data_IF_240835792641
#
_entry.id   IF_240835792641
#
_cell.length_a   1.000
_cell.length_b   1.000
_cell.length_c   1.000
_cell.angle_alpha   90.00
_cell.angle_beta   90.00
_cell.angle_gamma   90.00
#
_symmetry.space_group_name_H-M   'P 1'
#
loop_
_entity.id
_entity.type
_entity.pdbx_description
1 polymer ?
#
# COMPACT_ATOMS: atom_id res chain seq x y z
N UNK A 1 23.88 5.01 29.95
CA UNK A 1 23.38 4.94 28.49
C UNK A 1 23.56 3.64 28.33
N UNK A 2 22.49 3.00 27.54
CA UNK A 2 22.76 1.63 26.76
C UNK A 2 23.51 1.65 25.94
N UNK A 3 23.90 0.18 25.68
CA UNK A 3 24.87 -0.08 24.05
C UNK A 3 23.91 0.71 23.06
N UNK A 4 24.32 1.43 21.94
CA UNK A 4 23.94 1.71 21.15
C UNK A 4 23.79 -0.09 20.17
N UNK A 5 22.16 -0.14 19.68
CA UNK A 5 21.46 -1.11 18.60
C UNK A 5 22.64 -1.41 17.49
N UNK A 6 23.10 -2.50 17.41
CA UNK A 6 24.32 -2.98 16.34
C UNK A 6 23.39 -4.00 15.27
N UNK A 7 22.66 -4.77 16.14
CA UNK A 7 21.95 -5.82 15.01
C UNK A 7 20.50 -5.75 14.99
N UNK A 8 19.85 -6.14 14.35
CA UNK A 8 18.22 -6.61 14.24
C UNK A 8 18.13 -7.41 12.90
N UNK A 9 17.35 -8.30 14.01
CA UNK A 9 16.58 -9.70 13.22
C UNK A 9 14.88 -9.95 13.34
N UNK A 10 14.87 -9.61 12.03
CA UNK A 10 13.44 -9.74 11.22
C UNK A 10 12.97 -11.39 11.23
N UNK A 11 11.92 -11.46 11.89
CA UNK A 11 11.27 -12.95 11.95
C UNK A 11 9.92 -12.86 11.11
N UNK A 12 10.06 -13.54 10.10
CA UNK A 12 9.13 -13.56 8.94
C UNK A 12 9.30 -13.53 7.07
N UNK A 13 9.45 -13.46 6.51
CA UNK A 13 9.91 -13.38 5.23
C UNK A 13 8.46 -12.56 3.88
N UNK A 14 7.72 -12.58 4.77
CA UNK A 14 6.44 -11.97 3.76
C UNK A 14 6.81 -10.60 3.69
N UNK A 15 5.87 -9.81 2.85
CA UNK A 15 5.94 -8.62 2.58
C UNK A 15 6.38 -7.70 3.71
N UNK A 16 6.06 -7.80 4.73
CA UNK A 16 6.22 -6.53 6.02
C UNK A 16 7.30 -6.83 6.21
N UNK A 17 8.17 -8.22 6.21
CA UNK A 17 9.71 -8.63 7.09
C UNK A 17 10.26 -7.57 6.02
N UNK A 18 10.28 -7.99 4.65
CA UNK A 18 10.70 -7.87 3.76
C UNK A 18 11.00 -6.38 3.38
N UNK A 19 9.92 -5.49 3.39
CA UNK A 19 9.99 -3.52 3.34
C UNK A 19 10.67 -3.44 4.41
N UNK A 20 10.62 -4.25 5.61
CA UNK A 20 11.21 -3.67 7.07
C UNK A 20 12.79 -3.74 6.90
N UNK A 21 13.37 -4.83 6.33
CA UNK A 21 15.05 -5.30 6.08
C UNK A 21 15.17 -4.12 4.71
N UNK A 22 14.33 -3.83 3.76
CA UNK A 22 14.87 -3.11 2.74
C UNK A 22 15.25 -1.60 3.53
N UNK A 23 13.50 -1.19 3.84
CA UNK A 23 13.88 0.03 4.87
C UNK A 23 14.93 0.68 6.03
N UNK A 24 15.37 -0.75 6.91
CA UNK A 24 16.76 -0.33 7.27
C UNK A 24 17.78 -0.45 6.50
N UNK A 25 18.27 -1.22 5.90
CA UNK A 25 19.53 -1.46 4.93
C UNK A 25 19.30 0.30 4.61
N UNK A 26 18.45 0.64 3.72
CA UNK A 26 18.63 2.05 2.59
C UNK A 26 18.37 3.00 3.36
N UNK A 27 17.63 3.19 4.21
CA UNK A 27 17.31 4.38 5.06
C UNK A 27 17.92 4.65 6.23
N UNK A 28 18.05 3.51 7.20
CA UNK A 28 18.90 3.80 8.10
C UNK A 28 20.01 3.71 8.15
N UNK A 29 20.80 2.63 7.62
CA UNK A 29 21.82 2.29 7.44
C UNK A 29 22.77 2.78 6.70
N UNK A 30 22.22 4.47 5.57
CA UNK A 30 22.83 4.92 4.56
C UNK A 30 22.93 6.30 5.54
N UNK A 31 22.55 6.64 6.47
CA UNK A 31 22.95 7.80 7.48
C UNK A 31 23.20 7.35 8.58
N UNK A 32 23.56 6.26 8.62
CA UNK A 32 24.50 5.65 10.05
C UNK A 32 26.12 5.40 10.31
N UNK A 33 26.67 6.09 10.83
CA UNK A 33 28.61 5.96 11.38
C UNK A 33 28.44 4.92 11.51
N UNK A 34 27.63 4.05 12.25
CA UNK A 34 27.74 2.37 11.98
C UNK A 34 26.51 1.69 11.83
N UNK A 35 26.89 1.03 11.20
CA UNK A 35 25.56 0.47 9.70
C UNK A 35 24.91 -0.60 10.66
N UNK A 36 24.06 -0.90 11.20
CA UNK A 36 22.97 -2.03 11.60
C UNK A 36 23.19 -3.63 10.71
N UNK A 37 23.59 -4.48 11.08
CA UNK A 37 23.64 -5.72 11.26
C UNK A 37 21.80 -6.07 10.60
N UNK A 38 21.77 -6.21 9.82
CA UNK A 38 19.53 -6.65 9.26
C UNK A 38 19.86 -8.28 8.96
N UNK A 39 19.45 -8.59 9.80
CA UNK A 39 19.09 -10.15 9.42
C UNK A 39 17.52 -10.48 9.55
N UNK A 40 16.93 -11.14 8.45
CA UNK A 40 15.70 -11.49 8.26
C UNK A 40 15.72 -13.26 8.10
N UNK A 41 15.07 -13.28 9.00
CA UNK A 41 14.59 -15.17 9.17
C UNK A 41 13.70 -15.73 8.42
N UNK A 42 13.54 -16.73 7.60
CA UNK A 42 12.07 -17.12 7.21
C UNK A 42 12.22 -18.42 7.10
N UNK A 43 11.24 -19.17 7.13
CA UNK A 43 11.25 -20.72 6.80
C UNK A 43 10.77 -21.22 5.95
N UNK A 44 11.82 -22.15 5.09
CA UNK A 44 11.62 -22.80 3.86
C UNK A 44 10.50 -23.84 3.64
N UNK A 45 9.60 -23.78 4.71
CA UNK A 45 8.22 -24.58 5.00
C UNK A 45 7.06 -23.81 4.28
N UNK A 46 6.98 -22.67 4.75
CA UNK A 46 5.86 -21.72 4.46
C UNK A 46 5.69 -20.63 3.43
N UNK A 47 5.15 -20.95 2.58
CA UNK A 47 5.05 -20.04 1.24
C UNK A 47 4.24 -19.18 1.86
N UNK A 48 4.99 -18.02 0.35
CA UNK A 48 4.40 -16.64 0.59
C UNK A 48 2.80 -17.20 0.74
N UNK A 49 1.88 -16.81 0.60
CA UNK A 49 0.55 -16.76 1.19
C UNK A 49 0.23 -16.08 -0.75
N UNK A 50 -0.89 -17.10 -1.03
CA UNK A 50 -1.08 -16.38 -2.42
C UNK A 50 -2.29 -15.91 -2.43
N UNK A 51 -2.82 -14.67 -2.04
CA UNK A 51 -3.96 -13.60 -1.96
C UNK A 51 -4.00 -12.53 -2.78
N UNK A 52 -4.96 -11.59 -3.33
CA UNK A 52 -4.39 -10.34 -3.98
C UNK A 52 -4.72 -9.28 -3.33
N UNK A 53 -3.02 -9.03 -3.35
CA UNK A 53 -3.17 -7.86 -2.15
C UNK A 53 -2.54 -6.29 -2.78
N UNK A 54 -3.32 -5.68 -2.28
CA UNK A 54 -3.67 -4.09 -2.62
C UNK A 54 -2.77 -3.49 -1.65
N UNK A 55 -1.64 -2.09 -2.23
CA UNK A 55 -1.30 -1.47 -1.60
C UNK A 55 -2.41 -0.21 -1.23
N UNK A 56 -1.79 0.62 -0.54
CA UNK A 56 -2.20 2.15 0.10
C UNK A 56 -1.02 3.15 -0.55
N UNK A 57 -2.14 3.89 -0.42
CA UNK A 57 -1.42 5.59 -1.36
C UNK A 57 -0.45 5.72 -0.17
N UNK A 58 0.32 5.43 0.33
CA UNK A 58 1.57 5.41 1.53
C UNK A 58 2.39 4.57 0.83
N UNK A 59 2.01 3.67 0.04
CA UNK A 59 3.38 2.48 -0.84
C UNK A 59 3.98 3.94 -1.81
N UNK A 60 3.84 4.73 -2.36
CA UNK A 60 3.87 6.12 -3.34
C UNK A 60 5.11 6.68 -2.53
N UNK A 61 4.93 7.00 -1.54
CA UNK A 61 5.89 7.45 -0.68
C UNK A 61 6.85 6.78 -0.32
N UNK A 62 6.55 5.29 0.13
CA UNK A 62 7.86 4.54 0.21
C UNK A 62 8.88 4.12 -0.72
N UNK A 63 8.19 4.13 -2.29
CA UNK A 63 8.99 3.80 -3.56
C UNK A 63 9.96 4.83 -3.58
N UNK A 64 9.22 6.02 -3.37
CA UNK A 64 9.89 7.67 -3.27
C UNK A 64 11.39 7.53 -2.48
N UNK A 65 10.90 7.50 -1.27
CA UNK A 65 11.73 7.24 0.02
C UNK A 65 13.02 5.99 -0.83
N UNK A 66 12.70 5.32 -0.54
CA UNK A 66 13.59 4.00 -1.65
C UNK A 66 14.11 4.45 -2.99
N UNK A 67 13.97 5.50 -3.53
CA UNK A 67 14.48 5.66 -5.21
C UNK A 67 14.34 4.47 -5.69
N UNK A 68 12.78 3.90 -5.92
CA UNK A 68 12.75 2.76 -6.52
C UNK A 68 11.85 3.08 -7.55
N UNK A 69 12.14 2.99 -8.54
CA UNK A 69 11.50 2.89 -10.28
C UNK A 69 9.98 2.21 -10.35
N UNK A 70 9.13 3.03 -10.11
CA UNK A 70 7.73 2.19 -9.85
C UNK A 70 7.34 1.48 -11.36
N UNK A 71 7.84 2.12 -12.49
CA UNK A 71 7.56 1.13 -13.42
C UNK A 71 7.96 0.11 -14.03
N UNK A 72 9.69 -0.20 -13.57
CA UNK A 72 10.36 -1.37 -13.18
C UNK A 72 9.36 -2.38 -12.03
N UNK A 73 9.05 -1.48 -10.89
CA UNK A 73 8.26 -2.34 -10.11
C UNK A 73 7.38 -2.93 -10.70
N UNK A 74 6.31 -2.42 -10.66
CA UNK A 74 4.56 -3.15 -11.91
C UNK A 74 5.49 -4.28 -12.61
N UNK A 75 6.39 -3.96 -13.74
CA UNK A 75 6.95 -4.71 -14.60
C UNK A 75 7.52 -6.30 -13.86
N UNK A 76 8.50 -6.19 -12.95
CA UNK A 76 8.93 -7.55 -12.08
C UNK A 76 7.80 -8.12 -10.97
N UNK A 77 7.04 -7.36 -10.63
CA UNK A 77 5.98 -7.50 -9.99
C UNK A 77 4.45 -8.44 -10.58
N UNK A 78 4.43 -7.86 -11.64
CA UNK A 78 3.15 -8.22 -12.69
C UNK A 78 1.88 -7.65 -11.85
N UNK A 79 2.14 -6.76 -11.32
CA UNK A 79 1.51 -5.32 -10.90
C UNK A 79 0.57 -4.68 -11.68
N UNK A 80 -0.82 -4.45 -11.37
CA UNK A 80 -1.69 -3.44 -11.81
C UNK A 80 -2.20 -2.24 -11.23
N UNK A 81 -2.33 -1.26 -11.89
CA UNK A 81 -3.31 0.11 -11.29
C UNK A 81 -4.66 -0.54 -10.16
N UNK A 82 -4.96 -0.10 -8.95
CA UNK A 82 -5.94 -0.12 -8.22
C UNK A 82 -6.68 1.03 -8.27
N UNK A 83 -7.96 1.52 -9.09
CA UNK A 83 -8.69 2.28 -9.21
C UNK A 83 -9.61 2.69 -8.32
N UNK A 84 -10.25 1.52 -7.21
CA UNK A 84 -11.08 1.81 -6.58
C UNK A 84 -11.61 0.40 -5.86
N UNK A 85 -12.66 0.76 -4.99
CA UNK A 85 -13.00 -0.79 -4.41
C UNK A 85 -15.11 -0.36 -5.36
N UNK A 86 -15.21 -1.38 -5.66
CA UNK A 86 -16.72 -2.13 -6.04
C UNK A 86 -17.50 -2.62 -4.46
N UNK A 87 -18.46 -1.81 -3.87
CA UNK A 87 -19.24 -2.76 -2.94
C UNK A 87 -20.51 -3.17 -4.03
N UNK A 88 -20.46 -4.56 -3.95
CA UNK A 88 -21.79 -4.72 -3.96
C UNK A 88 -22.76 -5.48 -3.11
N UNK A 89 -23.89 -4.86 -3.48
CA UNK A 89 -25.44 -4.85 -2.63
C UNK A 89 -24.70 -4.76 -1.12
N UNK A 90 -24.22 -3.73 -1.02
CA UNK A 90 -23.44 -2.90 0.30
C UNK A 90 -24.80 -1.96 0.87
N UNK A 91 -25.57 -1.77 0.39
CA UNK A 91 -26.42 -0.37 0.59
C UNK A 91 -28.27 -1.03 0.01
N UNK A 92 -28.95 -0.24 0.44
CA UNK A 92 -30.15 -0.42 -0.02
C UNK A 92 -31.12 1.04 -0.54
N UNK A 93 -31.96 1.13 -1.71
CA UNK A 93 -32.66 2.23 -1.80
C UNK A 93 -33.79 2.19 -0.45
N UNK A 94 -34.56 3.49 -0.73
CA UNK A 94 -35.73 3.65 -0.01
C UNK A 94 -36.61 2.24 -0.43
N UNK A 95 -36.96 1.56 -1.28
CA UNK A 95 -37.80 0.58 -2.02
C UNK A 95 -37.15 -1.11 -1.26
N UNK A 96 -35.57 -0.72 -0.66
CA UNK A 96 -34.70 -1.97 -0.21
C UNK A 96 -34.69 -3.23 -1.25
N UNK A 97 -34.22 -2.18 -2.59
CA UNK A 97 -33.65 -2.74 -3.56
C UNK A 97 -32.01 -2.86 -3.31
N UNK A 98 -31.00 -3.58 -3.16
CA UNK A 98 -29.53 -3.82 -3.06
C UNK A 98 -29.00 -2.69 -4.09
N UNK A 99 -28.00 -1.64 -4.10
CA UNK A 99 -26.90 -0.92 -4.28
C UNK A 99 -25.77 -1.18 -4.32
N UNK A 100 -24.92 -0.86 -5.42
CA UNK A 100 -23.97 -1.10 -5.63
C UNK A 100 -23.06 0.42 -5.58
N UNK A 101 -21.92 0.54 -4.79
CA UNK A 101 -21.30 2.00 -5.38
C UNK A 101 -20.12 1.59 -4.95
N UNK A 102 -19.16 2.24 -5.74
CA UNK A 102 -17.47 2.77 -6.34
C UNK A 102 -16.84 3.82 -4.93
N UNK A 103 -16.17 3.10 -4.19
CA UNK A 103 -15.06 3.73 -3.76
C UNK A 103 -13.70 4.04 -4.01
N UNK A 104 -13.43 5.22 -5.20
CA UNK A 104 -12.21 5.65 -5.71
C UNK A 104 -10.89 5.90 -4.89
N UNK A 105 -9.80 5.56 -5.10
CA UNK A 105 -8.54 5.54 -4.17
C UNK A 105 -8.08 6.88 -4.49
N UNK A 106 -8.03 7.38 -5.63
CA UNK A 106 -7.51 9.22 -5.64
C UNK A 106 -8.81 9.66 -5.91
N UNK A 107 -8.21 10.57 -5.87
CA UNK A 107 -9.61 11.94 -6.05
C UNK A 107 -9.64 11.68 -8.10
N UNK A 108 -11.05 11.70 -7.92
CA UNK A 108 -11.65 11.91 -9.42
C UNK A 108 -10.91 13.60 -10.11
N UNK A 109 -9.59 13.93 -9.78
CA UNK A 109 -9.33 15.50 -10.45
C UNK A 109 -9.31 16.57 -9.58
N UNK A 110 -9.19 17.74 -10.01
CA UNK A 110 -9.28 18.65 -9.35
C UNK A 110 -10.56 18.86 -8.60
N UNK A 111 -10.59 19.98 -7.20
CA UNK A 111 -11.92 20.64 -6.70
C UNK A 111 -12.46 21.49 -7.97
N UNK A 112 -13.82 21.09 -8.18
CA UNK A 112 -14.58 21.72 -9.20
C UNK A 112 -15.87 22.74 -8.17
N UNK A 113 -15.48 23.76 -8.43
CA UNK A 113 -16.11 24.79 -7.50
C UNK A 113 -16.31 24.40 -6.18
N UNK A 114 -15.34 24.20 -5.55
CA UNK A 114 -14.40 24.08 -4.09
C UNK A 114 -15.49 22.40 -3.48
N UNK A 115 -15.89 21.51 -4.86
CA UNK A 115 -16.61 20.25 -3.96
C UNK A 115 -15.65 18.74 -5.44
N UNK A 116 -15.78 18.03 -4.28
CA UNK A 116 -14.66 16.87 -5.19
C UNK A 116 -15.61 16.51 -6.02
N UNK A 117 -15.20 15.77 -7.58
CA UNK A 117 -16.02 15.35 -8.19
C UNK A 117 -16.85 14.15 -8.02
N UNK A 118 -16.55 13.43 -6.62
CA UNK A 118 -17.37 12.20 -6.13
C UNK A 118 -18.39 12.71 -6.08
N UNK A 119 -18.99 14.55 -5.46
CA UNK A 119 -20.24 14.91 -5.20
C UNK A 119 -20.56 14.43 -5.84
N UNK A 120 -20.60 15.12 -7.51
CA UNK A 120 -20.82 15.64 -8.71
C UNK A 120 -21.69 14.15 -9.01
N UNK A 121 -20.95 13.38 -9.10
CA UNK A 121 -21.20 11.99 -9.39
C UNK A 121 -22.50 11.35 -8.65
N UNK A 122 -22.36 11.43 -7.50
CA UNK A 122 -23.05 11.04 -6.83
C UNK A 122 -24.50 11.41 -6.61
N UNK A 123 -24.69 12.88 -7.07
CA UNK A 123 -25.78 13.23 -7.34
C UNK A 123 -26.40 13.21 -9.21
N UNK A 124 -25.66 12.45 -9.50
CA UNK A 124 -26.14 11.92 -11.04
C UNK A 124 -26.96 10.85 -10.99
N UNK A 125 -26.50 9.93 -10.00
CA UNK A 125 -26.21 8.00 -10.07
C UNK A 125 -27.57 8.30 -8.70
N UNK A 126 -28.74 9.49 -8.37
CA UNK A 126 -29.43 9.44 -7.52
C UNK A 126 -30.44 10.23 -7.84
N UNK A 127 -30.62 9.87 -9.17
CA UNK A 127 -32.31 10.26 -10.12
C UNK A 127 -33.23 9.51 -10.27
#
# INVERSE_FOLDING_TARGET
MGEPISKVSIIGGGTAGWMAAVHLVTRVNSRAEKPLEVCLIESPDIPTVGVGEATVPTMKRWFQELELDESAFIQRCNASFKLGVRFVNWDHDINGNPLDYVHPFDGLGDDISGYNPAYYFHRFLVK
#
